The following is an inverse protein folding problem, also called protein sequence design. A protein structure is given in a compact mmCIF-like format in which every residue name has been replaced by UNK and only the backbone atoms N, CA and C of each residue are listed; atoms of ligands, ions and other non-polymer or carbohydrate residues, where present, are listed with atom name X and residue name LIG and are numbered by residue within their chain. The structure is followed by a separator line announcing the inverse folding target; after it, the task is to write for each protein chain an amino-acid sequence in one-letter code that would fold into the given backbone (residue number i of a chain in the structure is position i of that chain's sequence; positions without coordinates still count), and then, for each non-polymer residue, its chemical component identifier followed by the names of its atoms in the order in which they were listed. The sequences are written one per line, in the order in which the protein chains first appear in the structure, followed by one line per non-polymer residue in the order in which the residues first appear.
data_IF_243183685574
#
_entry.id   IF_243183685574
#
_cell.length_a   1.000
_cell.length_b   1.000
_cell.length_c   1.000
_cell.angle_alpha   90.00
_cell.angle_beta   90.00
_cell.angle_gamma   90.00
#
_symmetry.space_group_name_H-M   'P 1'
#
loop_
_entity.id
_entity.type
_entity.pdbx_description
1 polymer ?
#
# COMPACT_ATOMS: atom_id res chain seq x y z
N UNK A 1 49.93 9.29 10.47
CA UNK A 1 48.73 8.68 9.90
C UNK A 1 48.83 8.24 8.36
N UNK A 2 48.92 7.47 7.59
CA UNK A 2 48.19 6.99 6.22
C UNK A 2 47.54 5.90 6.32
N UNK A 3 46.26 6.26 6.20
CA UNK A 3 45.44 4.73 5.77
C UNK A 3 45.43 3.96 4.29
N UNK A 4 45.30 2.65 4.23
CA UNK A 4 45.49 2.21 3.52
C UNK A 4 44.13 2.12 2.39
N UNK A 5 44.75 1.71 1.10
CA UNK A 5 43.83 2.07 0.18
C UNK A 5 42.72 0.62 -0.31
N UNK A 6 41.60 1.22 -0.41
CA UNK A 6 40.72 0.61 -0.48
C UNK A 6 40.56 -0.66 -1.72
N UNK A 7 40.78 -1.99 -1.87
CA UNK A 7 41.06 -2.42 -2.82
C UNK A 7 39.89 -2.79 -3.81
N UNK A 8 39.38 -2.61 -4.75
CA UNK A 8 38.09 -2.86 -5.51
C UNK A 8 37.74 -4.03 -5.84
N UNK A 9 36.54 -3.96 -5.56
CA UNK A 9 35.65 -5.51 -5.54
C UNK A 9 35.39 -5.70 -7.37
N UNK A 10 36.57 -6.37 -7.93
CA UNK A 10 36.27 -6.66 -9.66
C UNK A 10 35.09 -7.77 -9.03
N UNK A 11 33.97 -7.48 -9.93
CA UNK A 11 33.03 -8.01 -10.05
C UNK A 11 33.79 -9.76 -10.71
N UNK A 12 32.89 -10.74 -10.23
CA UNK A 12 32.95 -11.97 -11.08
C UNK A 12 32.05 -11.80 -12.09
N UNK A 13 32.47 -13.04 -13.26
CA UNK A 13 31.58 -12.55 -14.24
C UNK A 13 30.57 -13.71 -14.47
N UNK A 14 29.22 -13.57 -14.61
CA UNK A 14 28.19 -14.96 -14.59
C UNK A 14 28.66 -15.70 -15.22
N UNK A 15 28.91 -16.93 -14.01
CA UNK A 15 29.20 -18.20 -14.79
C UNK A 15 28.09 -18.98 -14.73
N UNK A 16 27.52 -19.41 -16.29
CA UNK A 16 26.76 -20.93 -16.65
C UNK A 16 25.09 -20.44 -15.87
N UNK A 17 24.24 -21.63 -16.30
CA UNK A 17 22.90 -21.96 -15.88
C UNK A 17 22.85 -22.55 -14.74
N UNK A 18 22.36 -21.83 -13.58
CA UNK A 18 22.59 -22.59 -12.42
C UNK A 18 21.38 -24.02 -12.02
N UNK A 19 21.65 -24.52 -12.41
CA UNK A 19 20.87 -25.89 -12.43
C UNK A 19 20.23 -26.06 -11.08
N UNK A 20 18.68 -25.42 -11.33
CA UNK A 20 18.15 -25.34 -9.76
C UNK A 20 18.23 -26.42 -8.82
N UNK A 21 18.45 -25.76 -7.46
CA UNK A 21 18.58 -27.12 -6.65
C UNK A 21 17.62 -27.62 -6.42
N UNK A 22 17.48 -28.94 -6.22
CA UNK A 22 16.30 -29.77 -5.94
C UNK A 22 15.35 -29.13 -5.05
N UNK A 23 15.43 -28.38 -3.66
CA UNK A 23 14.85 -28.15 -3.00
C UNK A 23 14.05 -26.81 -3.17
N UNK A 24 14.35 -26.00 -4.52
CA UNK A 24 13.61 -24.96 -4.96
C UNK A 24 12.19 -25.46 -5.84
N UNK A 25 12.21 -26.73 -6.24
CA UNK A 25 11.06 -27.10 -7.02
C UNK A 25 9.82 -27.11 -5.90
N UNK A 26 9.91 -27.83 -4.72
CA UNK A 26 9.31 -28.51 -3.63
C UNK A 26 8.73 -26.95 -3.17
N UNK A 27 9.66 -26.00 -2.77
CA UNK A 27 9.72 -24.31 -2.14
C UNK A 27 8.58 -23.93 -2.78
N UNK A 28 9.00 -23.39 -4.20
CA UNK A 28 8.67 -23.15 -5.14
C UNK A 28 6.50 -23.68 -5.32
N UNK A 29 6.72 -25.08 -5.53
CA UNK A 29 5.01 -25.54 -4.93
C UNK A 29 4.53 -24.99 -4.30
N UNK A 30 5.21 -25.10 -2.81
CA UNK A 30 4.97 -24.54 -1.59
C UNK A 30 4.21 -23.19 -1.51
N UNK A 31 5.12 -22.67 -2.20
CA UNK A 31 4.74 -20.87 -2.07
C UNK A 31 3.40 -20.87 -2.91
N UNK A 32 3.50 -21.71 -4.32
CA UNK A 32 2.11 -21.73 -5.09
C UNK A 32 0.75 -22.28 -4.58
N UNK A 33 1.12 -23.40 -3.62
CA UNK A 33 0.06 -23.77 -3.40
C UNK A 33 -0.46 -22.98 -1.94
N UNK A 34 0.49 -22.21 -1.37
CA UNK A 34 0.14 -21.22 -0.10
C UNK A 34 -1.03 -20.10 -1.10
N UNK A 35 -0.08 -19.43 -2.35
CA UNK A 35 -0.86 -18.77 -2.86
C UNK A 35 -2.14 -18.72 -3.53
N UNK A 36 -2.65 -20.13 -3.99
CA UNK A 36 -3.59 -21.00 -4.60
C UNK A 36 -4.98 -20.83 -3.53
N UNK A 37 -4.06 -20.92 -2.19
CA UNK A 37 -5.39 -21.42 -1.06
C UNK A 37 -5.67 -19.83 -0.90
N UNK A 38 -5.04 -18.76 -0.63
CA UNK A 38 -5.35 -17.20 -0.65
C UNK A 38 -6.02 -17.11 -1.30
N UNK A 39 -5.97 -17.11 -2.96
CA UNK A 39 -6.82 -16.77 -3.91
C UNK A 39 -8.02 -17.26 -3.58
N UNK A 40 -8.44 -18.89 -3.41
CA UNK A 40 -9.58 -19.71 -3.23
C UNK A 40 -10.23 -18.78 -1.74
N UNK A 41 -9.55 -18.25 -0.76
CA UNK A 41 -9.99 -17.42 0.42
C UNK A 41 -10.60 -16.38 0.42
N UNK A 42 -10.33 -16.09 -0.88
CA UNK A 42 -10.23 -14.36 -1.31
C UNK A 42 -11.57 -14.47 -2.33
N UNK A 43 -11.62 -15.26 -2.91
CA UNK A 43 -12.78 -15.92 -3.84
C UNK A 43 -13.92 -16.47 -3.42
N UNK A 44 -14.26 -17.50 -2.22
CA UNK A 44 -14.45 -17.88 -1.85
C UNK A 44 -14.99 -17.23 -0.29
N UNK A 45 -14.64 -16.14 0.16
CA UNK A 45 -15.41 -15.67 1.40
C UNK A 45 -16.71 -14.93 0.59
N UNK A 46 -17.86 -15.45 1.47
CA UNK A 46 -18.82 -14.63 0.84
C UNK A 46 -18.75 -13.20 1.21
N UNK A 47 -18.54 -12.42 -0.22
CA UNK A 47 -18.70 -10.97 -0.09
C UNK A 47 -20.02 -10.97 0.98
N UNK A 48 -19.48 -10.17 1.82
CA UNK A 48 -20.86 -9.85 2.34
C UNK A 48 -21.13 -8.18 1.93
N UNK A 49 -22.47 -8.72 1.06
CA UNK A 49 -23.24 -7.82 0.00
C UNK A 49 -24.11 -7.15 1.55
N UNK A 50 -23.21 -6.77 2.41
CA UNK A 50 -23.43 -5.86 3.56
C UNK A 50 -22.52 -4.43 2.69
N UNK A 51 -23.63 -4.50 1.87
CA UNK A 51 -23.44 -2.80 1.28
C UNK A 51 -23.80 -2.03 2.66
N UNK A 52 -22.07 -2.25 3.26
CA UNK A 52 -21.61 -1.00 3.76
C UNK A 52 -21.64 -0.06 2.97
N UNK A 53 -22.27 0.85 3.05
CA UNK A 53 -22.39 2.37 1.86
C UNK A 53 -21.20 2.94 2.81
N UNK A 54 -19.84 2.78 2.25
CA UNK A 54 -19.26 3.77 2.61
C UNK A 54 -19.32 4.73 4.04
N UNK A 55 -20.47 5.72 3.22
CA UNK A 55 -20.69 6.52 4.03
C UNK A 55 -22.18 6.35 4.32
N UNK A 56 -22.03 5.92 5.59
CA UNK A 56 -23.37 5.78 6.65
C UNK A 56 -23.84 7.17 7.32
N UNK A 57 -25.04 7.19 7.60
CA UNK A 57 -25.51 8.40 8.09
C UNK A 57 -24.61 8.84 8.97
N UNK A 58 -24.37 7.30 10.12
CA UNK A 58 -23.74 7.84 11.59
C UNK A 58 -22.14 8.10 11.07
N UNK A 59 -21.33 7.81 9.87
CA UNK A 59 -20.20 8.64 9.06
C UNK A 59 -20.24 9.93 8.81
N UNK A 60 -21.46 10.16 8.33
CA UNK A 60 -21.31 11.88 7.84
C UNK A 60 -22.05 12.48 8.62
N UNK A 61 -22.49 12.59 9.82
CA UNK A 61 -23.19 12.97 11.44
C UNK A 61 -21.99 13.27 11.96
N UNK A 62 -20.80 11.83 12.03
CA UNK A 62 -20.09 12.42 13.14
C UNK A 62 -18.74 13.83 12.80
N UNK A 63 -19.33 14.67 13.90
CA UNK A 63 -18.11 16.04 13.49
C UNK A 63 -17.20 15.48 13.97
N UNK A 64 -16.35 15.71 12.87
CA UNK A 64 -14.85 15.50 12.68
C UNK A 64 -14.35 15.98 14.39
N UNK A 65 -13.58 15.55 14.94
CA UNK A 65 -12.40 16.72 16.01
C UNK A 65 -12.05 17.89 15.46
N UNK A 66 -12.43 18.86 16.36
CA UNK A 66 -11.84 20.35 15.55
C UNK A 66 -10.19 20.41 15.59
N UNK A 67 -9.72 19.08 16.55
CA UNK A 67 -8.01 18.58 16.28
C UNK A 67 -7.67 18.27 14.81
N UNK A 68 -8.31 18.33 14.04
CA UNK A 68 -7.96 17.14 12.89
C UNK A 68 -6.89 17.61 12.42
N UNK A 69 -5.90 17.41 11.89
CA UNK A 69 -5.23 17.91 10.99
C UNK A 69 -5.52 17.82 9.65
N UNK A 70 -5.84 18.83 9.21
CA UNK A 70 -5.64 18.68 7.72
C UNK A 70 -3.89 17.71 7.20
N UNK A 71 -4.52 16.88 6.20
CA UNK A 71 -3.28 16.55 5.77
C UNK A 71 -2.54 17.33 4.56
N UNK A 72 -1.21 17.71 5.00
CA UNK A 72 0.03 18.14 4.67
C UNK A 72 0.54 17.34 3.22
N UNK A 73 -0.85 16.99 2.29
CA UNK A 73 -0.26 16.06 0.86
C UNK A 73 -0.83 17.10 -0.02
N UNK A 74 0.13 16.90 -1.44
CA UNK A 74 -0.45 18.17 -2.53
C UNK A 74 -2.10 17.32 -2.90
N UNK A 75 -2.51 18.43 -3.43
CA UNK A 75 -4.00 18.13 -4.15
C UNK A 75 -3.87 17.43 -4.83
N UNK A 76 -5.06 16.54 -4.85
CA UNK A 76 -5.10 15.80 -6.48
C UNK A 76 -5.78 16.92 -7.99
N UNK A 77 -4.97 17.02 -8.45
CA UNK A 77 -5.70 18.16 -10.21
C UNK A 77 -6.04 16.73 -11.07
N UNK A 78 -5.44 15.51 -10.55
CA UNK A 78 -5.99 14.41 -11.84
C UNK A 78 -4.98 14.51 -12.68
N UNK A 79 -3.62 14.98 -12.88
CA UNK A 79 -2.22 14.97 -13.70
C UNK A 79 -1.55 14.02 -12.62
N UNK A 80 -1.70 13.84 -11.64
CA UNK A 80 -0.69 12.19 -10.67
C UNK A 80 -1.54 11.14 -10.99
N UNK A 81 -0.61 10.42 -11.04
CA UNK A 81 -1.12 8.63 -11.18
C UNK A 81 -1.54 8.79 -9.31
N UNK A 82 -3.03 7.64 -9.68
CA UNK A 82 -4.54 7.89 -8.57
C UNK A 82 -3.48 6.76 -7.94
N UNK A 83 -2.46 6.09 -7.76
CA UNK A 83 -2.34 4.85 -7.00
C UNK A 83 -1.43 5.39 -6.21
N UNK A 84 -0.65 6.49 -6.70
CA UNK A 84 0.33 7.46 -6.12
C UNK A 84 0.18 8.19 -5.21
N UNK A 85 -1.23 9.16 -5.68
CA UNK A 85 -1.73 10.13 -4.64
C UNK A 85 -2.86 9.11 -3.29
N UNK A 86 -3.55 7.91 -3.74
CA UNK A 86 -3.72 7.16 -2.72
C UNK A 86 -2.29 6.81 -1.42
N UNK A 87 -1.52 5.91 -1.89
CA UNK A 87 -0.15 5.40 -1.19
C UNK A 87 0.28 6.95 -0.55
N UNK A 88 0.43 8.15 -1.15
CA UNK A 88 0.88 9.55 -0.45
C UNK A 88 -0.48 9.64 1.18
N UNK A 89 -1.45 9.26 0.38
CA UNK A 89 -2.66 9.68 1.89
C UNK A 89 -2.44 8.97 2.39
N UNK A 90 -2.67 7.37 2.06
CA UNK A 90 -2.62 6.40 3.09
C UNK A 90 -1.31 6.28 4.21
N UNK A 91 -0.02 6.71 3.46
CA UNK A 91 0.90 7.17 4.65
C UNK A 91 0.99 8.21 5.76
N UNK A 92 0.56 9.21 5.09
CA UNK A 92 -0.50 10.52 6.17
C UNK A 92 -1.09 10.22 6.70
N UNK A 93 -2.09 9.45 6.73
CA UNK A 93 -3.28 8.85 7.33
C UNK A 93 -2.57 8.06 8.48
N UNK A 94 -1.83 7.26 8.31
CA UNK A 94 -0.82 6.50 9.10
C UNK A 94 -0.15 6.99 10.00
N UNK A 95 0.63 8.40 9.80
CA UNK A 95 1.41 8.93 10.53
C UNK A 95 0.41 9.74 11.56
N UNK A 96 -0.72 10.37 11.37
CA UNK A 96 -1.33 10.67 12.06
C UNK A 96 -2.33 10.09 12.78
N UNK A 97 -2.59 8.22 12.67
CA UNK A 97 -3.22 7.64 13.03
C UNK A 97 -4.77 7.35 12.86
N UNK A 98 -5.23 8.19 11.64
CA UNK A 98 -6.68 8.80 11.41
C UNK A 98 -6.95 7.25 10.94
N UNK A 99 -8.60 6.94 12.23
CA UNK A 99 -9.42 5.70 12.12
C UNK A 99 -9.84 5.99 10.61
N UNK A 100 -10.46 4.80 10.21
CA UNK A 100 -11.32 4.86 9.12
C UNK A 100 -12.27 5.85 8.83
N UNK A 101 -13.06 5.78 9.38
CA UNK A 101 -13.79 7.41 9.57
C UNK A 101 -13.33 8.66 8.63
N UNK A 102 -12.33 9.49 9.87
CA UNK A 102 -11.02 10.60 9.43
C UNK A 102 -10.65 9.94 8.25
N UNK A 103 -10.30 8.86 7.91
CA UNK A 103 -9.96 8.65 6.85
C UNK A 103 -11.07 9.14 5.56
N UNK A 104 -12.09 8.80 5.69
CA UNK A 104 -13.19 8.99 4.79
C UNK A 104 -13.36 10.26 4.33
N UNK A 105 -13.51 11.23 5.80
CA UNK A 105 -13.62 12.54 5.73
C UNK A 105 -12.68 13.65 4.79
N UNK A 106 -11.38 13.00 5.36
CA UNK A 106 -9.70 14.03 5.07
C UNK A 106 -9.62 13.66 3.42
N UNK A 107 -9.99 12.70 3.02
CA UNK A 107 -10.10 12.23 1.73
C UNK A 107 -10.41 13.17 0.75
N UNK A 108 -11.34 13.29 1.20
CA UNK A 108 -12.42 14.19 0.17
C UNK A 108 -11.52 15.70 0.10
N UNK A 109 -11.09 16.24 1.08
CA UNK A 109 -10.23 17.49 1.37
C UNK A 109 -8.94 17.53 0.25
N UNK A 110 -8.78 16.28 -0.26
CA UNK A 110 -7.28 15.92 -0.90
C UNK A 110 -7.97 16.15 -2.26
N UNK A 111 -8.69 16.26 -2.60
CA UNK A 111 -8.85 16.57 -4.28
C UNK A 111 -9.00 18.17 -4.26
N UNK A 112 -8.46 18.43 -5.54
CA UNK A 112 -8.57 20.59 -6.00
C UNK A 112 -9.78 20.45 -6.29
N UNK A 113 -10.57 21.29 -6.25
CA UNK A 113 -12.23 22.03 -6.78
C UNK A 113 -12.25 21.60 -7.92
N UNK A 114 -11.24 21.25 -8.82
CA UNK A 114 -11.83 20.62 -10.29
C UNK A 114 -12.24 19.25 -10.19
N UNK A 115 -12.17 18.66 -9.20
CA UNK A 115 -11.62 17.26 -8.82
C UNK A 115 -12.46 16.61 -8.00
N UNK A 116 -13.25 17.41 -7.30
CA UNK A 116 -14.85 17.42 -6.31
C UNK A 116 -15.56 17.19 -7.13
#
# INVERSE_FOLDING_TARGET
MLAPPIAGRQGAPPTAPQEVPPYWLARFEFLQKGLQGIRYQIEGAPKNERQDVPFTEAVIADELPANCCTPTIAEYVGTIDPLEHLSRFENTALLHKYTDRIKCHIFVTTFARAAQ
#
